data_IF_181892849987
#
_entry.id   IF_181892849987
#
_cell.length_a   1.000
_cell.length_b   1.000
_cell.length_c   1.000
_cell.angle_alpha   90.00
_cell.angle_beta   90.00
_cell.angle_gamma   90.00
#
_symmetry.space_group_name_H-M   'P 1'
#
loop_
_entity.id
_entity.type
_entity.pdbx_description
1 polymer ?
#
# COMPACT_ATOMS: atom_id res chain seq x y z
N UNK A 1 17.07 2.85 4.44
CA UNK A 1 16.10 3.59 4.15
C UNK A 1 15.79 5.20 4.86
N UNK A 2 16.00 6.49 4.62
CA UNK A 2 16.05 7.59 5.68
C UNK A 2 14.51 7.53 6.30
N UNK A 3 14.82 8.06 7.59
CA UNK A 3 13.83 7.94 8.72
C UNK A 3 12.36 9.13 8.17
N UNK A 4 12.02 9.42 6.91
CA UNK A 4 11.02 9.90 6.19
C UNK A 4 10.78 10.04 5.07
N UNK A 5 11.44 8.33 4.62
CA UNK A 5 10.85 8.63 3.32
C UNK A 5 9.21 7.37 3.12
N UNK A 6 8.14 7.94 2.53
CA UNK A 6 7.30 7.64 2.46
C UNK A 6 6.93 6.36 1.24
N UNK A 7 6.88 4.90 0.97
CA UNK A 7 6.61 4.02 0.03
C UNK A 7 5.64 3.94 0.38
N UNK A 8 4.69 3.54 -0.81
CA UNK A 8 3.30 3.46 -1.41
C UNK A 8 3.38 2.13 -2.34
N UNK A 9 2.91 1.13 -1.86
CA UNK A 9 2.94 -0.16 -2.35
C UNK A 9 1.40 -0.70 -2.38
N UNK A 10 0.99 -0.92 -3.58
CA UNK A 10 -0.17 -2.00 -4.75
C UNK A 10 0.04 -3.41 -4.72
N UNK A 11 -0.90 -3.93 -3.55
CA UNK A 11 -1.10 -5.48 -4.51
C UNK A 11 -2.63 -5.68 -4.91
N UNK A 12 -2.21 -6.33 -5.90
CA UNK A 12 -3.26 -6.71 -6.94
C UNK A 12 -3.61 -8.01 -6.73
N UNK A 13 -5.01 -7.93 -6.61
CA UNK A 13 -5.64 -9.51 -6.70
C UNK A 13 -7.47 -9.25 -6.99
N UNK A 14 -8.32 -10.26 -6.33
CA UNK A 14 -9.52 -9.97 -6.23
C UNK A 14 -10.07 -8.99 -5.24
N UNK A 15 -8.93 -8.32 -4.41
CA UNK A 15 -9.30 -7.53 -3.59
C UNK A 15 -7.69 -6.87 -3.48
N UNK A 16 -7.95 -5.10 -4.08
CA UNK A 16 -6.71 -4.49 -3.81
C UNK A 16 -6.52 -3.57 -2.53
N UNK A 17 -5.01 -3.74 -2.74
CA UNK A 17 -4.73 -3.55 -1.19
C UNK A 17 -3.48 -2.25 -1.45
N UNK A 18 -3.14 -0.79 -0.76
CA UNK A 18 -2.24 -0.14 -0.73
C UNK A 18 -1.48 -0.10 0.53
N UNK A 19 -0.61 -0.69 0.14
CA UNK A 19 0.24 0.06 2.24
C UNK A 19 0.90 1.58 2.16
N UNK A 20 0.91 1.98 2.81
CA UNK A 20 2.09 3.15 2.97
C UNK A 20 2.60 2.97 4.13
N UNK A 21 3.99 3.01 3.69
CA UNK A 21 5.22 2.69 4.73
C UNK A 21 5.65 3.84 4.72
N UNK A 22 6.53 4.05 5.36
CA UNK A 22 7.12 5.18 6.68
C UNK A 22 8.74 4.52 7.00
N UNK A 23 9.61 4.31 6.28
CA UNK A 23 10.56 3.29 6.65
C UNK A 23 10.39 1.94 6.52
N UNK A 24 10.42 1.42 7.63
CA UNK A 24 9.76 -0.05 7.85
C UNK A 24 7.65 -0.08 8.60
N UNK A 25 7.98 1.03 8.78
CA UNK A 25 6.31 0.80 10.14
C UNK A 25 5.29 1.63 9.04
N UNK A 26 4.33 0.48 8.84
CA UNK A 26 3.00 0.80 8.27
C UNK A 26 2.19 1.70 8.95
N UNK A 27 2.18 3.26 8.30
CA UNK A 27 2.06 4.30 8.65
C UNK A 27 0.28 4.08 8.20
N UNK A 28 0.06 4.03 6.13
CA UNK A 28 -1.72 4.08 6.35
C UNK A 28 -1.82 2.34 5.63
N UNK A 29 -3.01 2.31 5.59
CA UNK A 29 -3.48 0.79 4.88
C UNK A 29 -5.10 1.08 4.18
N UNK A 30 -5.28 1.01 2.63
CA UNK A 30 -6.12 1.28 1.89
C UNK A 30 -6.65 0.05 1.12
N UNK A 31 -8.12 -0.52 1.51
CA UNK A 31 -8.66 -1.89 0.70
C UNK A 31 -10.12 -1.47 0.10
N UNK A 32 -10.22 -2.24 -1.04
CA UNK A 32 -11.09 -1.84 -2.29
C UNK A 32 -10.95 -2.84 -3.09
N UNK A 33 -12.05 -2.85 -4.28
CA UNK A 33 -12.84 -3.62 -5.17
C UNK A 33 -11.82 -3.90 -6.33
N UNK A 34 -11.69 -2.61 -6.65
CA UNK A 34 -10.28 -1.73 -7.56
C UNK A 34 -9.40 -1.06 -7.22
N UNK A 35 -8.51 -0.87 -8.12
CA UNK A 35 -7.27 -0.01 -8.00
C UNK A 35 -7.95 1.17 -8.11
N UNK A 36 -8.77 1.84 -8.98
CA UNK A 36 -9.16 3.09 -9.42
C UNK A 36 -10.24 3.43 -7.32
N UNK A 37 -10.78 2.85 -7.06
CA UNK A 37 -11.44 2.39 -5.51
C UNK A 37 -10.28 2.81 -4.50
N UNK A 38 -8.96 2.21 -4.78
CA UNK A 38 -8.22 2.11 -3.28
C UNK A 38 -7.22 3.42 -3.84
N UNK A 39 -7.33 4.24 -4.92
CA UNK A 39 -6.11 4.90 -5.37
C UNK A 39 -6.86 6.37 -4.64
N UNK A 40 -8.27 6.41 -4.82
CA UNK A 40 -9.16 7.13 -4.52
C UNK A 40 -8.89 7.81 -2.94
N UNK A 41 -9.52 6.40 -2.39
CA UNK A 41 -9.14 6.92 -0.98
C UNK A 41 -7.84 7.35 -0.64
N UNK A 42 -6.88 6.75 -0.91
CA UNK A 42 -5.66 7.43 -0.58
C UNK A 42 -5.18 8.53 -0.96
N UNK A 43 -6.27 9.34 -2.46
CA UNK A 43 -6.09 10.79 -2.41
C UNK A 43 -6.90 11.16 -1.73
N UNK A 44 -8.05 10.86 -1.16
CA UNK A 44 -8.64 11.52 -0.12
C UNK A 44 -7.94 11.73 1.37
N UNK A 45 -7.26 10.11 1.40
CA UNK A 45 -6.11 10.45 3.18
C UNK A 45 -5.25 11.71 2.87
N UNK A 46 -5.20 12.45 1.86
CA UNK A 46 -3.93 13.40 1.38
C UNK A 46 -2.56 12.93 1.46
N UNK A 47 -2.10 11.53 2.14
CA UNK A 47 -1.13 11.01 2.33
C UNK A 47 -0.46 10.82 0.82
N UNK A 48 -1.15 10.75 -0.40
CA UNK A 48 -0.51 10.22 -1.36
C UNK A 48 0.21 11.73 -1.86
N UNK A 49 0.15 13.04 -1.61
CA UNK A 49 1.36 14.13 -1.70
C UNK A 49 2.70 13.85 -1.04
N UNK A 50 2.60 12.76 -0.19
CA UNK A 50 4.24 12.73 0.45
C UNK A 50 4.86 11.38 0.21
N UNK A 51 4.06 10.80 -0.83
CA UNK A 51 4.45 9.49 -1.40
C UNK A 51 6.10 9.21 -2.21
N UNK A 52 7.32 9.18 -1.95
CA UNK A 52 8.61 9.50 -2.77
C UNK A 52 8.76 8.24 -3.63
N UNK A 53 8.25 6.94 -3.43
CA UNK A 53 8.16 5.94 -4.14
C UNK A 53 7.34 4.80 -4.11
N UNK A 54 6.77 4.45 -5.17
CA UNK A 54 6.02 3.11 -5.39
C UNK A 54 5.82 1.96 -6.80
N UNK A 55 5.38 1.10 -6.65
CA UNK A 55 5.05 0.25 -7.22
C UNK A 55 4.26 0.61 -8.55
N UNK A 56 3.03 1.27 -8.40
CA UNK A 56 1.94 1.88 -9.45
C UNK A 56 1.91 2.82 -10.00
N UNK A 57 3.86 3.64 -9.99
CA UNK A 57 3.10 4.41 -10.78
C UNK A 57 3.29 5.95 -10.33
N UNK A 58 3.22 5.90 -9.05
CA UNK A 58 3.60 7.30 -7.78
C UNK A 58 4.52 7.38 -7.58
N UNK A 59 5.41 8.82 -7.78
CA UNK A 59 6.67 9.34 -7.49
C UNK A 59 7.59 8.41 -8.06
N UNK A 60 8.81 8.07 -7.41
CA UNK A 60 9.59 6.90 -8.19
C UNK A 60 9.34 5.28 -8.36
N UNK A 61 9.91 4.87 -8.73
CA UNK A 61 9.57 3.30 -9.34
C UNK A 61 10.52 2.64 -7.79
N UNK A 62 9.64 1.68 -6.74
CA UNK A 62 9.63 0.85 -6.04
C UNK A 62 10.13 -0.61 -6.33
N UNK A 63 11.28 -1.17 -6.56
CA UNK A 63 11.21 -3.24 -5.89
C UNK A 63 11.63 -3.47 -5.16
N UNK A 64 11.45 -2.94 -3.73
CA UNK A 64 11.94 -3.87 -2.92
C UNK A 64 11.49 -4.26 -1.71
N UNK A 65 12.27 -4.92 -1.01
CA UNK A 65 11.03 -5.81 -0.02
C UNK A 65 10.54 -5.18 0.76
N UNK A 66 9.98 -4.00 0.80
CA UNK A 66 8.70 -3.64 1.35
C UNK A 66 7.39 -3.90 0.71
N UNK A 67 7.54 -4.84 -0.34
CA UNK A 67 6.24 -5.85 -1.93
C UNK A 67 5.94 -6.62 -1.03
N UNK A 68 7.08 -7.49 -0.23
CA UNK A 68 6.77 -8.85 0.03
C UNK A 68 6.04 -8.59 1.32
N UNK A 69 6.16 -8.13 2.20
CA UNK A 69 6.01 -7.38 3.36
C UNK A 69 4.18 -7.12 3.20
N UNK A 70 3.89 -5.68 2.15
CA UNK A 70 2.57 -5.80 2.09
C UNK A 70 1.99 -6.80 1.51
N UNK A 71 2.28 -8.19 0.85
CA UNK A 71 1.68 -8.81 0.49
C UNK A 71 1.54 -9.82 1.50
N UNK A 72 2.13 -10.26 2.36
CA UNK A 72 1.65 -10.75 3.38
C UNK A 72 0.94 -9.91 4.65
N UNK A 73 1.27 -8.76 4.57
CA UNK A 73 -0.11 -8.07 5.13
C UNK A 73 -1.43 -8.46 4.48
N UNK A 74 -1.69 -8.30 3.10
CA UNK A 74 -2.93 -8.92 2.76
C UNK A 74 -3.61 -9.73 2.49
N UNK A 75 -2.81 -10.79 2.80
CA UNK A 75 -2.88 -12.55 2.51
C UNK A 75 -3.81 -12.64 4.26
N UNK A 76 -2.77 -12.13 5.47
CA UNK A 76 -3.52 -12.43 6.87
C UNK A 76 -4.74 -11.87 7.11
N UNK A 77 -5.12 -10.68 6.19
CA UNK A 77 -6.40 -10.11 6.46
C UNK A 77 -7.58 -10.52 5.09
N UNK A 78 -6.88 -11.17 4.51
CA UNK A 78 -8.13 -12.15 3.53
C UNK A 78 -8.13 -13.15 4.01
N UNK A 79 -7.45 -13.95 5.17
CA UNK A 79 -7.60 -15.06 6.05
C UNK A 79 -8.91 -14.88 7.20
N UNK A 80 -8.78 -13.62 7.81
CA UNK A 80 -9.57 -13.27 8.74
C UNK A 80 -11.09 -12.85 8.10
N UNK A 81 -10.78 -11.93 6.97
CA UNK A 81 -12.28 -11.81 6.01
C UNK A 81 -12.84 -13.03 5.50
N UNK A 82 -12.27 -14.34 5.49
CA UNK A 82 -13.12 -15.34 5.21
C UNK A 82 -13.25 -16.44 5.91
N UNK A 83 -12.95 -15.95 7.39
CA UNK A 83 -13.30 -16.47 8.38
C UNK A 83 -14.59 -15.44 9.58
N UNK A 84 -14.96 -14.69 8.93
CA UNK A 84 -16.14 -13.62 9.08
C UNK A 84 -17.69 -14.51 8.29
#
# INVERSE_FOLDING_TARGET
MKRGTRVGILVEGSTFFLCVFRGFFLEAFFIGVSKADVLSKLEESGVTKEISYSNFGLGREYSGELIERCVRIAEGLKEKLKNY
#
